data_IF_077738455019
#
_entry.id   IF_077738455019
#
_cell.length_a   1.000
_cell.length_b   1.000
_cell.length_c   1.000
_cell.angle_alpha   90.00
_cell.angle_beta   90.00
_cell.angle_gamma   90.00
#
_symmetry.space_group_name_H-M   'P 1'
#
loop_
_entity.id
_entity.type
_entity.pdbx_description
1 polymer ?
#
# COMPACT_ATOMS: atom_id res chain seq x y z
N UNK A 1 31.31 5.47 -46.11
CA UNK A 1 30.54 6.31 -44.77
C UNK A 1 30.03 5.44 -43.78
N UNK A 2 30.26 3.94 -43.23
CA UNK A 2 28.93 3.04 -42.54
C UNK A 2 29.27 3.05 -41.21
N UNK A 3 31.22 3.96 -40.76
CA UNK A 3 31.57 4.03 -39.57
C UNK A 3 30.70 5.03 -38.69
N UNK A 4 29.44 5.36 -38.52
CA UNK A 4 28.94 6.31 -37.34
C UNK A 4 28.21 5.44 -37.09
N UNK A 5 26.95 4.56 -37.89
CA UNK A 5 25.78 3.79 -37.42
C UNK A 5 25.91 2.34 -36.50
N UNK A 6 27.54 1.75 -37.14
CA UNK A 6 28.66 0.93 -36.20
C UNK A 6 29.10 1.38 -34.64
N UNK A 7 29.59 2.64 -34.53
CA UNK A 7 30.05 2.97 -33.21
C UNK A 7 28.33 3.30 -32.14
N UNK A 8 27.54 3.68 -33.17
CA UNK A 8 25.87 3.50 -32.41
C UNK A 8 25.62 2.21 -31.80
N UNK A 9 25.63 1.37 -32.57
CA UNK A 9 25.40 -0.30 -32.08
C UNK A 9 25.92 -0.53 -30.97
N UNK A 10 27.34 -0.43 -31.34
CA UNK A 10 28.69 -1.24 -30.19
C UNK A 10 28.07 -0.06 -28.79
N UNK A 11 27.95 1.13 -29.03
CA UNK A 11 27.71 1.70 -27.45
C UNK A 11 26.08 1.48 -27.22
N UNK A 12 25.43 0.99 -27.73
CA UNK A 12 23.92 0.19 -27.38
C UNK A 12 24.46 -1.23 -27.01
N UNK A 13 24.88 -1.91 -27.28
CA UNK A 13 25.12 -3.06 -27.00
C UNK A 13 26.44 -3.06 -25.63
N UNK A 14 26.84 -2.20 -25.38
CA UNK A 14 27.62 -1.82 -24.40
C UNK A 14 27.10 -1.71 -23.10
N UNK A 15 26.32 -0.85 -23.60
CA UNK A 15 24.93 -0.10 -22.11
C UNK A 15 24.20 -1.18 -21.98
N UNK A 16 23.50 -1.99 -22.75
CA UNK A 16 22.23 -3.13 -22.29
C UNK A 16 23.04 -4.46 -21.85
N UNK A 17 24.60 -4.92 -22.04
CA UNK A 17 25.32 -5.94 -21.71
C UNK A 17 25.74 -5.09 -19.87
N UNK A 18 26.18 -3.73 -19.86
CA UNK A 18 26.29 -2.87 -18.40
C UNK A 18 25.45 -2.97 -17.22
N UNK A 19 24.17 -3.45 -18.51
CA UNK A 19 22.77 -3.04 -17.62
C UNK A 19 22.33 -4.92 -17.06
N UNK A 20 22.94 -5.58 -17.57
CA UNK A 20 22.34 -6.91 -17.49
C UNK A 20 23.34 -7.73 -16.40
N UNK A 21 24.46 -6.77 -16.58
CA UNK A 21 25.84 -7.36 -15.40
C UNK A 21 25.18 -6.49 -13.89
N UNK A 22 24.64 -5.68 -13.96
CA UNK A 22 23.92 -4.84 -12.56
C UNK A 22 23.09 -5.64 -12.04
N UNK A 23 22.04 -5.89 -12.71
CA UNK A 23 20.91 -6.67 -12.92
C UNK A 23 20.78 -8.11 -12.12
N UNK A 24 22.30 -8.89 -13.01
CA UNK A 24 22.77 -10.35 -12.34
C UNK A 24 23.94 -10.33 -11.62
N UNK A 25 24.22 -9.19 -11.25
CA UNK A 25 25.32 -9.34 -9.85
C UNK A 25 25.13 -9.99 -8.92
N UNK A 26 23.35 -9.96 -8.44
CA UNK A 26 23.31 -10.66 -7.43
C UNK A 26 22.71 -12.04 -7.20
N UNK A 27 22.96 -12.64 -8.52
CA UNK A 27 22.92 -14.05 -8.97
C UNK A 27 24.04 -14.38 -9.13
N UNK A 28 24.93 -13.93 -9.37
CA UNK A 28 26.68 -14.44 -9.94
C UNK A 28 27.46 -14.26 -8.43
N UNK A 29 26.90 -13.35 -7.64
CA UNK A 29 27.79 -13.51 -6.26
C UNK A 29 27.16 -15.12 -5.58
N UNK A 30 25.99 -15.19 -5.80
CA UNK A 30 25.73 -16.96 -5.41
C UNK A 30 26.62 -17.58 -5.76
N UNK A 31 27.15 -17.88 -6.86
CA UNK A 31 28.17 -18.89 -7.52
C UNK A 31 29.52 -19.11 -7.70
N UNK A 32 30.11 -17.88 -7.17
CA UNK A 32 31.26 -17.81 -6.49
C UNK A 32 31.97 -18.30 -5.39
N UNK A 33 30.89 -17.97 -4.45
CA UNK A 33 31.38 -17.97 -3.05
C UNK A 33 30.81 -19.29 -2.44
N UNK A 34 31.73 -20.52 -2.61
CA UNK A 34 31.40 -21.54 -1.97
C UNK A 34 33.12 -22.18 -2.11
N UNK A 35 33.66 -21.92 -0.93
CA UNK A 35 34.60 -22.35 0.00
C UNK A 35 34.26 -22.54 1.28
N UNK A 36 33.74 -24.01 1.35
CA UNK A 36 33.90 -25.37 2.70
C UNK A 36 33.65 -24.02 4.12
N UNK A 37 32.62 -24.87 4.61
CA UNK A 37 32.05 -25.27 5.92
C UNK A 37 31.30 -26.30 6.19
N UNK A 38 32.07 -27.47 5.98
CA UNK A 38 31.51 -28.46 6.10
C UNK A 38 30.89 -28.53 8.31
N UNK A 39 29.56 -28.05 8.09
CA UNK A 39 29.14 -28.38 9.67
C UNK A 39 28.27 -29.63 9.22
N UNK A 40 28.53 -30.73 10.29
CA UNK A 40 27.60 -31.68 10.46
C UNK A 40 26.29 -31.29 11.49
N UNK A 41 25.63 -31.28 10.77
CA UNK A 41 24.33 -31.09 11.78
C UNK A 41 23.52 -32.43 11.69
N UNK A 42 23.74 -32.92 12.68
CA UNK A 42 22.89 -33.75 13.83
C UNK A 42 21.33 -34.07 13.05
N UNK A 43 20.84 -34.66 12.58
CA UNK A 43 19.31 -35.02 11.99
C UNK A 43 18.79 -35.29 13.38
N UNK A 44 18.23 -34.62 13.86
CA UNK A 44 16.84 -34.02 15.03
C UNK A 44 15.67 -34.44 13.66
N UNK A 45 15.01 -35.80 14.06
CA UNK A 45 13.91 -35.86 13.63
C UNK A 45 12.55 -34.75 13.77
N UNK A 46 12.38 -33.97 13.21
CA UNK A 46 11.31 -33.17 13.53
C UNK A 46 10.11 -34.00 11.96
N UNK A 47 9.00 -33.86 13.35
CA UNK A 47 7.93 -34.55 12.15
C UNK A 47 7.42 -34.17 10.87
N UNK A 48 7.44 -34.94 9.87
CA UNK A 48 7.38 -34.39 8.65
C UNK A 48 6.17 -33.30 7.88
N UNK A 49 6.02 -31.87 7.89
CA UNK A 49 4.79 -31.36 7.76
C UNK A 49 4.37 -32.35 6.49
N UNK A 50 3.13 -32.51 7.20
CA UNK A 50 2.23 -33.14 6.07
C UNK A 50 1.63 -33.04 4.52
N UNK A 51 2.81 -33.74 3.58
CA UNK A 51 2.24 -32.84 2.10
C UNK A 51 0.56 -32.40 2.13
N UNK A 52 0.92 -30.88 2.16
CA UNK A 52 -0.07 -30.38 1.08
C UNK A 52 -0.20 -31.10 -0.09
N UNK A 53 -0.83 -31.76 -0.70
CA UNK A 53 -1.20 -31.72 -1.55
C UNK A 53 -1.90 -31.21 -2.49
N UNK A 54 -1.49 -30.21 -3.56
CA UNK A 54 -2.46 -28.76 -4.14
C UNK A 54 -3.42 -30.01 -4.83
N UNK A 55 -4.59 -29.68 -3.98
CA UNK A 55 -5.91 -30.02 -4.37
C UNK A 55 -5.81 -28.57 -5.59
N UNK A 56 -5.91 -29.24 -6.89
CA UNK A 56 -6.05 -28.38 -8.05
C UNK A 56 -7.43 -27.37 -7.71
N UNK A 57 -7.08 -26.57 -8.32
CA UNK A 57 -8.62 -25.54 -7.61
C UNK A 57 -9.65 -26.15 -8.80
N UNK A 58 -10.84 -26.27 -8.34
CA UNK A 58 -11.94 -26.72 -8.94
C UNK A 58 -12.17 -25.63 -10.63
N UNK A 59 -12.24 -26.57 -11.47
CA UNK A 59 -12.48 -26.26 -12.51
C UNK A 59 -14.13 -25.82 -12.61
N UNK A 60 -14.02 -24.59 -12.18
CA UNK A 60 -15.81 -23.96 -12.17
C UNK A 60 -15.57 -24.29 -13.72
N UNK A 61 -16.84 -24.65 -14.37
CA UNK A 61 -17.23 -24.78 -15.28
C UNK A 61 -17.76 -23.73 -15.69
N UNK A 62 -17.67 -22.57 -16.42
CA UNK A 62 -17.60 -21.34 -16.75
C UNK A 62 -19.22 -21.06 -16.86
N UNK A 63 -20.28 -20.30 -15.97
CA UNK A 63 -21.51 -19.83 -16.70
C UNK A 63 -21.84 -20.27 -18.20
N UNK A 64 -22.26 -21.05 -18.73
CA UNK A 64 -22.59 -20.87 -20.19
C UNK A 64 -23.54 -18.96 -20.47
N UNK A 65 -22.36 -18.31 -21.40
CA UNK A 65 -22.71 -16.88 -21.25
C UNK A 65 -24.55 -17.20 -21.93
N UNK A 66 -25.16 -16.12 -21.04
CA UNK A 66 -26.28 -16.27 -21.46
C UNK A 66 -26.78 -14.92 -23.14
N UNK A 67 -27.10 -15.89 -24.16
CA UNK A 67 -27.22 -14.94 -25.34
C UNK A 67 -28.12 -13.93 -24.87
N UNK A 68 -27.41 -12.65 -24.99
CA UNK A 68 -27.81 -11.37 -24.57
C UNK A 68 -29.25 -11.18 -26.14
N UNK A 69 -30.39 -11.05 -25.88
CA UNK A 69 -31.18 -10.49 -26.73
C UNK A 69 -30.65 -9.13 -27.09
N UNK A 70 -30.53 -8.77 -28.31
CA UNK A 70 -30.25 -7.16 -28.71
C UNK A 70 -31.45 -6.53 -27.91
N UNK A 71 -31.23 -5.68 -27.49
CA UNK A 71 -31.91 -4.31 -25.98
C UNK A 71 -31.43 -3.32 -27.21
N UNK A 72 -32.66 -2.50 -27.81
CA UNK A 72 -32.29 -0.96 -28.28
C UNK A 72 -31.45 -0.31 -27.10
N UNK A 73 -30.34 0.35 -27.89
CA UNK A 73 -29.43 1.30 -27.15
C UNK A 73 -30.12 2.34 -26.89
N UNK A 74 -31.14 3.11 -25.82
CA UNK A 74 -31.25 4.47 -25.49
C UNK A 74 -29.93 5.36 -26.19
N UNK A 75 -30.14 5.92 -27.00
CA UNK A 75 -28.94 7.38 -27.51
C UNK A 75 -29.16 8.10 -26.33
N UNK A 76 -28.17 8.07 -25.66
CA UNK A 76 -27.36 8.93 -24.68
C UNK A 76 -27.34 10.35 -25.19
N UNK A 77 -28.43 11.29 -25.08
CA UNK A 77 -28.63 12.59 -25.41
C UNK A 77 -27.40 13.39 -24.79
N UNK A 78 -26.95 13.95 -25.37
CA UNK A 78 -25.95 15.14 -24.83
C UNK A 78 -26.47 16.36 -24.59
N UNK A 79 -26.98 16.32 -23.67
CA UNK A 79 -27.51 17.42 -23.49
C UNK A 79 -26.72 17.94 -22.10
N UNK A 80 -25.61 18.41 -22.57
CA UNK A 80 -24.97 19.43 -22.09
C UNK A 80 -25.62 21.07 -21.91
N UNK A 81 -26.92 20.81 -20.96
CA UNK A 81 -27.20 22.40 -20.18
C UNK A 81 -26.18 22.84 -19.23
N UNK A 82 -25.50 23.62 -19.60
CA UNK A 82 -24.84 24.74 -18.96
C UNK A 82 -25.79 25.02 -17.33
N UNK A 83 -26.06 25.06 -16.44
CA UNK A 83 -26.70 25.83 -15.75
C UNK A 83 -26.38 27.59 -16.08
N UNK A 84 -27.22 28.10 -16.59
CA UNK A 84 -27.32 29.75 -16.47
C UNK A 84 -27.10 30.12 -15.18
N UNK A 85 -26.15 31.40 -15.61
CA UNK A 85 -25.84 32.17 -14.02
C UNK A 85 -27.30 32.49 -13.31
N UNK A 86 -27.33 32.17 -12.22
CA UNK A 86 -28.25 32.91 -11.02
C UNK A 86 -27.27 33.86 -10.12
N UNK A 87 -28.06 35.08 -10.40
CA UNK A 87 -27.21 36.39 -9.39
C UNK A 87 -26.60 35.85 -8.14
N UNK A 88 -25.32 36.09 -7.76
CA UNK A 88 -24.62 36.27 -6.24
C UNK A 88 -24.96 37.59 -6.06
N UNK A 89 -25.74 38.01 -4.79
CA UNK A 89 -25.48 38.86 -4.13
C UNK A 89 -23.77 39.49 -3.95
N UNK A 90 -23.60 40.90 -4.59
CA UNK A 90 -22.56 41.67 -3.69
C UNK A 90 -22.76 41.98 -2.60
N UNK A 91 -21.82 41.06 -1.93
CA UNK A 91 -21.74 41.38 -0.63
C UNK A 91 -21.18 42.84 -0.49
N UNK A 92 -21.79 43.89 -0.06
CA UNK A 92 -20.89 44.85 0.72
C UNK A 92 -19.55 44.77 1.20
N UNK A 93 -17.61 45.20 1.28
CA UNK A 93 -17.25 45.47 2.24
C UNK A 93 -17.83 45.72 3.15
N UNK A 94 -18.13 45.43 4.40
CA UNK A 94 -18.22 45.71 5.90
C UNK A 94 -16.46 46.63 6.53
N UNK A 95 -16.42 47.96 6.26
CA UNK A 95 -15.08 48.53 6.74
C UNK A 95 -15.28 47.97 8.52
N UNK A 96 -14.58 47.02 8.49
CA UNK A 96 -13.90 46.40 9.89
C UNK A 96 -13.24 47.53 10.64
N UNK A 97 -13.53 48.29 11.97
CA UNK A 97 -13.34 48.85 13.05
C UNK A 97 -11.15 48.55 12.86
N UNK A 98 -10.73 49.29 12.51
CA UNK A 98 -9.07 49.13 12.87
C UNK A 98 -9.09 49.30 14.61
N UNK A 99 -8.56 47.97 14.85
CA UNK A 99 -8.09 47.52 16.14
C UNK A 99 -6.59 47.58 15.85
N UNK A 100 -6.05 48.38 17.33
CA UNK A 100 -4.99 48.82 17.87
C UNK A 100 -4.07 47.79 17.62
N UNK A 101 -2.94 48.01 17.52
CA UNK A 101 -1.68 47.06 17.13
C UNK A 101 -1.87 46.09 18.24
N UNK A 102 -2.17 45.09 18.96
CA UNK A 102 -1.80 44.25 20.12
C UNK A 102 -0.13 43.60 19.61
N UNK A 103 0.50 44.05 20.80
CA UNK A 103 2.10 43.33 20.82
C UNK A 103 1.68 42.11 19.81
N UNK A 104 2.67 42.06 18.92
CA UNK A 104 3.01 40.86 18.29
C UNK A 104 3.86 39.62 19.26
N UNK A 105 2.94 38.69 19.57
CA UNK A 105 3.47 37.69 20.21
C UNK A 105 5.26 37.67 19.62
N UNK A 106 6.26 37.13 20.16
CA UNK A 106 7.93 37.25 19.92
C UNK A 106 7.58 35.67 19.60
N UNK A 107 8.08 35.67 18.27
CA UNK A 107 8.20 33.92 17.98
C UNK A 107 9.20 33.17 18.31
N UNK A 108 8.57 32.13 19.12
CA UNK A 108 8.94 31.44 20.29
C UNK A 108 9.01 30.14 19.20
N UNK A 109 10.51 30.26 19.08
CA UNK A 109 11.34 29.03 18.38
C UNK A 109 10.76 27.77 19.28
N UNK A 110 10.13 27.25 18.78
CA UNK A 110 9.20 26.03 19.53
C UNK A 110 10.64 25.03 19.12
N UNK A 111 11.82 24.59 19.81
CA UNK A 111 12.86 23.57 19.08
C UNK A 111 11.88 22.13 19.22
N UNK A 112 11.93 21.45 17.39
CA UNK A 112 11.22 20.52 17.19
C UNK A 112 10.94 19.16 18.19
N UNK A 113 9.57 19.09 18.56
CA UNK A 113 9.14 17.95 19.24
C UNK A 113 9.93 17.11 18.74
N UNK A 114 10.08 16.18 19.61
CA UNK A 114 11.00 14.47 19.54
C UNK A 114 9.95 13.60 18.17
N UNK A 115 8.66 13.70 19.05
CA UNK A 115 7.52 12.98 18.09
C UNK A 115 7.65 13.25 16.45
N UNK A 116 7.74 14.54 16.41
CA UNK A 116 7.54 15.58 14.97
C UNK A 116 8.57 14.11 14.00
N UNK A 117 10.29 14.05 14.29
CA UNK A 117 11.39 13.51 14.22
C UNK A 117 10.81 12.03 14.05
N UNK A 118 10.12 11.26 14.93
CA UNK A 118 9.72 10.13 14.69
C UNK A 118 8.65 9.70 13.97
N UNK A 119 7.67 10.62 13.69
CA UNK A 119 6.81 10.67 12.41
C UNK A 119 7.15 11.22 11.22
N UNK A 120 8.49 11.76 11.08
CA UNK A 120 9.15 11.90 9.27
C UNK A 120 9.72 10.65 9.30
N UNK A 121 10.81 9.81 10.17
CA UNK A 121 10.88 8.75 10.36
C UNK A 121 10.15 7.48 9.70
N UNK A 122 9.19 7.46 10.11
CA UNK A 122 8.05 6.30 9.99
C UNK A 122 7.83 6.84 8.55
N UNK A 123 7.19 7.92 8.36
CA UNK A 123 6.86 8.43 6.77
C UNK A 123 7.78 7.84 5.61
N UNK A 124 9.32 8.40 6.07
CA UNK A 124 10.23 7.95 4.94
C UNK A 124 10.64 6.17 4.93
N UNK A 125 10.16 5.35 5.92
CA UNK A 125 10.57 4.54 5.98
C UNK A 125 9.59 3.24 5.19
N UNK A 126 8.08 4.04 5.40
CA UNK A 126 7.01 3.73 4.52
C UNK A 126 6.97 3.82 3.08
N UNK A 127 7.66 4.55 2.66
CA UNK A 127 7.95 5.49 1.42
C UNK A 127 9.51 4.50 0.52
N UNK A 128 9.83 4.14 1.60
CA UNK A 128 11.42 3.24 1.16
C UNK A 128 10.13 2.15 0.95
N UNK A 129 9.57 1.60 1.49
CA UNK A 129 8.95 0.21 1.29
C UNK A 129 7.72 -0.13 0.64
N UNK A 130 7.42 1.04 -0.02
CA UNK A 130 6.35 1.16 -1.14
C UNK A 130 7.10 1.39 -2.60
N UNK A 131 8.34 1.65 -2.28
CA UNK A 131 9.18 1.95 -3.54
C UNK A 131 10.12 0.73 -3.79
N UNK A 132 10.48 0.12 -3.01
CA UNK A 132 10.95 -1.52 -3.08
C UNK A 132 9.72 -1.93 -3.80
N UNK A 133 8.42 -2.11 -3.21
CA UNK A 133 7.46 -2.60 -4.13
C UNK A 133 6.94 -2.64 -5.85
N UNK A 134 7.65 -1.04 -6.09
CA UNK A 134 7.00 -0.74 -6.71
C UNK A 134 8.11 -0.84 -8.00
N UNK A 135 9.42 -1.34 -7.81
CA UNK A 135 10.67 -1.65 -8.57
C UNK A 135 10.34 -3.25 -8.85
N UNK A 136 9.46 -4.39 -8.55
CA UNK A 136 9.07 -5.38 -8.18
C UNK A 136 9.97 -6.11 -7.34
N UNK A 137 10.51 -5.71 -6.20
CA UNK A 137 10.98 -6.10 -4.44
C UNK A 137 10.28 -6.33 -3.94
N UNK A 138 9.05 -7.46 -4.18
CA UNK A 138 7.93 -7.54 -3.12
C UNK A 138 8.28 -8.27 -1.79
N UNK A 139 9.04 -8.89 -1.98
CA UNK A 139 9.73 -9.82 -0.65
C UNK A 139 10.29 -8.53 0.33
N UNK A 140 11.19 -7.96 -0.21
CA UNK A 140 11.84 -6.60 0.40
C UNK A 140 10.73 -5.58 0.88
N UNK A 141 9.81 -5.55 0.03
CA UNK A 141 8.91 -4.37 0.82
C UNK A 141 7.88 -4.74 1.76
N UNK A 142 7.79 -6.40 1.52
CA UNK A 142 6.97 -7.10 2.98
C UNK A 142 7.54 -6.79 3.64
N UNK A 143 9.21 -7.35 3.73
CA UNK A 143 9.86 -7.50 5.39
C UNK A 143 10.37 -6.13 5.58
N UNK A 144 10.00 -4.88 4.90
CA UNK A 144 9.97 -3.27 5.38
C UNK A 144 9.20 -3.08 6.54
N UNK A 145 7.76 -3.90 5.46
CA UNK A 145 6.79 -3.12 5.99
C UNK A 145 6.36 -4.18 7.85
N UNK A 146 6.82 -5.40 7.41
CA UNK A 146 6.92 -6.60 8.83
C UNK A 146 7.62 -5.72 9.97
N UNK A 147 8.50 -4.93 9.58
CA UNK A 147 9.62 -4.79 10.36
C UNK A 147 9.35 -3.04 11.20
N UNK A 148 8.64 -2.59 10.20
CA UNK A 148 7.67 -1.31 10.87
C UNK A 148 6.50 -1.67 11.65
N UNK A 149 5.98 -2.68 11.33
CA UNK A 149 4.98 -2.70 12.04
C UNK A 149 4.66 -3.21 13.28
N UNK A 150 6.04 -3.95 13.57
CA UNK A 150 6.56 -4.74 14.92
C UNK A 150 6.81 -3.90 15.78
N UNK A 151 7.81 -2.57 15.26
CA UNK A 151 8.63 -1.60 15.66
C UNK A 151 7.38 -0.22 16.00
N UNK A 152 6.19 -0.27 15.88
CA UNK A 152 5.57 0.34 15.94
C UNK A 152 3.28 -0.36 15.92
N UNK A 153 3.61 -0.59 16.70
CA UNK A 153 2.41 -2.12 16.82
C UNK A 153 0.99 -1.16 16.92
N UNK A 154 1.35 0.34 17.29
CA UNK A 154 -0.53 1.00 17.86
C UNK A 154 -0.48 2.31 17.04
N UNK A 155 0.72 1.87 15.63
CA UNK A 155 0.50 2.95 14.46
C UNK A 155 -0.83 1.97 13.76
N UNK A 156 -1.83 3.08 13.56
CA UNK A 156 -2.68 2.66 12.91
C UNK A 156 -2.68 2.33 10.83
N UNK A 157 -2.15 4.02 10.42
CA UNK A 157 -1.47 4.02 9.56
C UNK A 157 -0.54 2.25 8.93
N UNK A 158 0.09 2.09 9.49
CA UNK A 158 0.98 0.93 9.49
C UNK A 158 0.73 -0.02 9.06
N UNK A 159 -0.23 -0.52 10.24
CA UNK A 159 -1.39 -1.93 9.84
C UNK A 159 -2.58 -1.62 8.69
N UNK A 160 -3.05 -0.25 8.26
CA UNK A 160 -3.48 -0.46 7.08
C UNK A 160 -2.86 -0.42 6.24
N UNK A 161 -1.69 0.28 5.76
CA UNK A 161 -0.91 -0.17 4.91
C UNK A 161 -0.30 -1.84 4.81
N UNK A 162 0.12 -2.46 5.87
CA UNK A 162 0.25 -3.96 5.58
C UNK A 162 -0.65 -4.69 5.05
N UNK A 163 -1.85 -4.43 5.51
CA UNK A 163 -3.38 -4.64 5.04
C UNK A 163 -3.72 -4.78 3.39
N UNK A 164 -2.92 -3.37 2.80
CA UNK A 164 -3.18 -3.17 1.74
C UNK A 164 -2.76 -3.99 0.76
N UNK A 165 -0.82 -4.04 1.00
CA UNK A 165 0.38 -5.05 0.84
C UNK A 165 -0.32 -6.05 0.62
N UNK A 166 -0.74 -7.03 1.41
CA UNK A 166 -1.37 -8.20 1.70
C UNK A 166 -2.41 -8.25 0.45
N UNK A 167 -3.20 -7.76 0.19
CA UNK A 167 -4.59 -7.33 -0.39
C UNK A 167 -3.84 -7.53 -1.93
N UNK A 168 -3.04 -6.78 -2.17
CA UNK A 168 -2.19 -6.46 -3.63
C UNK A 168 -1.68 -7.71 -3.71
N UNK A 169 -1.36 -8.50 -2.75
CA UNK A 169 -0.17 -10.17 -2.89
C UNK A 169 -1.77 -11.07 -3.13
N UNK A 170 -2.61 -10.69 -2.85
CA UNK A 170 -3.56 -11.72 -3.17
C UNK A 170 -3.98 -12.56 -1.92
N UNK A 171 -3.07 -11.93 -0.47
CA UNK A 171 -3.12 -12.98 0.66
C UNK A 171 -4.66 -12.52 1.63
N UNK A 172 -5.25 -12.82 1.29
CA UNK A 172 -6.74 -11.99 2.31
C UNK A 172 -6.26 -12.29 3.16
N UNK A 173 -6.26 -13.54 3.46
CA UNK A 173 -6.15 -13.91 4.92
C UNK A 173 -4.87 -12.75 5.86
N UNK A 174 -4.44 -12.73 5.61
CA UNK A 174 -3.42 -11.64 5.60
C UNK A 174 -4.04 -10.27 5.93
N UNK A 175 -4.32 -10.35 4.71
CA UNK A 175 -4.89 -8.40 4.88
C UNK A 175 -6.14 -8.36 5.87
N UNK A 176 -7.00 -8.89 6.02
CA UNK A 176 -8.37 -8.95 6.57
C UNK A 176 -7.33 -8.98 8.10
N UNK A 177 -6.26 -9.75 8.80
CA UNK A 177 -5.65 -9.21 10.06
C UNK A 177 -5.50 -8.34 9.68
N UNK A 178 -4.58 -7.24 9.21
CA UNK A 178 -4.01 -6.44 9.41
C UNK A 178 -4.96 -5.17 8.99
N UNK A 179 -6.11 -4.68 8.03
CA UNK A 179 -7.17 -4.62 8.23
C UNK A 179 -7.89 -4.08 9.30
N UNK A 180 -8.47 -5.68 10.41
CA UNK A 180 -8.84 -5.35 11.35
C UNK A 180 -8.39 -5.03 12.76
N UNK A 181 -6.77 -5.10 12.81
CA UNK A 181 -5.93 -4.47 13.68
C UNK A 181 -6.26 -2.93 13.79
N UNK A 182 -5.69 -2.86 12.23
CA UNK A 182 -5.92 -0.82 11.68
C UNK A 182 -7.22 -0.53 12.41
N UNK A 183 -8.25 -1.39 12.01
CA UNK A 183 -9.84 -0.71 12.58
C UNK A 183 -10.01 -0.57 14.40
N UNK A 184 -9.35 -1.91 15.07
CA UNK A 184 -9.60 -2.31 16.42
C UNK A 184 -8.48 -1.09 17.04
N UNK A 185 -7.94 -0.49 16.55
CA UNK A 185 -6.34 0.53 17.40
C UNK A 185 -7.25 1.71 16.65
N UNK A 186 -7.88 2.34 15.92
CA UNK A 186 -8.68 3.51 15.45
C UNK A 186 -9.71 3.51 15.96
N UNK A 187 -10.73 2.50 16.61
CA UNK A 187 -11.61 2.81 17.98
C UNK A 187 -10.86 3.00 19.00
N UNK A 188 -10.05 1.89 19.37
CA UNK A 188 -9.28 2.15 20.46
C UNK A 188 -8.86 3.78 21.32
N UNK A 189 -8.07 4.12 20.24
CA UNK A 189 -7.63 6.24 19.76
C UNK A 189 -9.08 7.06 19.68
N UNK A 190 -10.38 6.52 19.72
CA UNK A 190 -11.52 7.31 19.69
C UNK A 190 -12.18 7.41 17.98
N UNK A 191 -11.49 7.31 17.62
CA UNK A 191 -11.61 7.00 15.96
C UNK A 191 -12.37 5.71 15.19
N UNK A 192 -13.44 5.66 16.09
CA UNK A 192 -15.14 4.59 15.86
C UNK A 192 -15.13 5.19 14.24
N UNK A 193 -15.58 6.18 13.81
CA UNK A 193 -16.56 7.03 12.32
C UNK A 193 -15.18 6.46 11.71
N UNK A 194 -14.15 6.48 11.91
CA UNK A 194 -12.65 6.25 10.41
C UNK A 194 -13.04 4.78 10.16
N UNK A 195 -13.20 3.96 11.37
CA UNK A 195 -13.25 2.60 11.03
C UNK A 195 -13.97 1.85 10.25
N UNK A 196 -14.89 2.28 10.08
CA UNK A 196 -15.79 2.10 9.05
C UNK A 196 -15.41 1.87 7.43
N UNK A 197 -14.11 2.80 7.00
CA UNK A 197 -13.63 2.14 6.05
C UNK A 197 -12.69 1.08 5.53
N UNK A 198 -12.97 0.29 7.17
CA UNK A 198 -11.76 -0.89 6.99
C UNK A 198 -12.84 -2.17 7.24
N UNK A 199 -14.39 -1.54 7.71
CA UNK A 199 -15.73 -2.63 7.77
C UNK A 199 -15.91 -2.84 6.27
N UNK A 200 -15.86 -2.32 5.45
CA UNK A 200 -16.49 -2.06 4.15
C UNK A 200 -14.87 -2.91 3.29
N UNK A 201 -14.07 -2.97 3.96
CA UNK A 201 -13.23 -3.61 2.99
C UNK A 201 -13.41 -5.04 3.54
N UNK A 202 -13.07 -5.03 4.65
CA UNK A 202 -13.23 -6.15 5.45
C UNK A 202 -14.84 -7.29 5.39
N UNK A 203 -16.07 -6.66 5.11
CA UNK A 203 -16.92 -7.36 4.26
C UNK A 203 -16.82 -7.84 3.00
N UNK A 204 -15.89 -7.69 2.22
CA UNK A 204 -15.84 -8.07 0.82
C UNK A 204 -14.90 -9.27 0.67
N UNK A 205 -14.47 -9.79 1.87
CA UNK A 205 -12.76 -11.01 1.87
C UNK A 205 -13.00 -11.37 3.18
N UNK A 206 -13.50 -10.78 4.40
CA UNK A 206 -13.86 -11.28 5.84
C UNK A 206 -14.96 -10.60 6.33
N UNK A 207 -16.30 -11.17 6.33
CA UNK A 207 -16.98 -10.63 6.73
C UNK A 207 -17.47 -10.72 8.28
N UNK A 208 -16.76 -11.87 9.05
CA UNK A 208 -16.81 -12.47 10.48
C UNK A 208 -15.49 -11.33 11.26
N UNK A 209 -14.72 -10.77 10.35
CA UNK A 209 -14.19 -9.38 11.13
C UNK A 209 -14.23 -8.07 10.98
N UNK A 210 -15.47 -8.00 9.96
CA UNK A 210 -16.48 -6.85 9.43
C UNK A 210 -17.26 -7.11 10.96
N UNK A 211 -17.98 -8.02 11.02
CA UNK A 211 -19.10 -8.23 11.96
C UNK A 211 -18.40 -7.65 13.68
N UNK A 212 -17.43 -8.27 13.95
CA UNK A 212 -16.64 -7.88 15.21
C UNK A 212 -16.09 -6.88 15.27
N UNK A 213 -15.75 -6.24 14.41
CA UNK A 213 -15.28 -4.65 14.22
C UNK A 213 -15.82 -3.69 14.10
N UNK A 214 -17.43 -3.65 13.90
CA UNK A 214 -19.17 -3.51 14.02
C UNK A 214 -19.58 -3.25 15.06
N UNK A 215 -19.16 -4.63 15.98
CA UNK A 215 -19.70 -4.37 16.93
C UNK A 215 -19.24 -3.65 18.31
N UNK A 216 -17.77 -3.77 17.58
CA UNK A 216 -16.55 -2.97 18.93
C UNK A 216 -16.58 -1.59 18.43
N UNK A 217 -16.94 -0.95 17.63
CA UNK A 217 -17.43 0.62 17.05
C UNK A 217 -18.84 0.98 18.15
N UNK A 218 -19.57 -0.41 18.22
CA UNK A 218 -21.35 0.21 18.68
C UNK A 218 -21.05 0.15 20.42
N UNK A 219 -19.81 -0.66 21.14
CA UNK A 219 -19.29 -0.08 22.68
C UNK A 219 -19.06 0.73 23.14
N UNK A 220 -18.74 1.83 22.34
CA UNK A 220 -18.07 2.74 22.46
C UNK A 220 -18.78 4.25 22.74
#
# INVERSE_FOLDING_TARGET
>A
MITPILRLVLIYFALIAALVAVFNRDRLTGLFGGGEAAVTATEASAPQPKAYTPVAPPVNPGPEAPVAPAADMPVYGSDLQAPLAGDTPQSQPQQQPQAQPQPQPQPQTSAPSEGANAQAAIAAALNAARGAYWRGDVEGAKAQMLALTRAHPQNVDLQGELGNLYFYLRDFPAAAEAWHRAGVLLIEQGGAPQSRGFMQALGMIDPEKAADLAARAQGR
#
